data_IF_385816810535
#
_entry.id   IF_385816810535
#
_cell.length_a   1.000
_cell.length_b   1.000
_cell.length_c   1.000
_cell.angle_alpha   90.00
_cell.angle_beta   90.00
_cell.angle_gamma   90.00
#
_symmetry.space_group_name_H-M   'P 1'
#
loop_
_entity.id
_entity.type
_entity.pdbx_description
1 polymer ?
#
# COMPACT_ATOMS: atom_id res chain seq x y z
N UNK A 1 -6.70 32.44 -4.76
CA UNK A 1 -7.63 31.11 -4.13
C UNK A 1 -7.13 30.61 -4.81
N UNK A 2 -6.08 29.36 -3.98
CA UNK A 2 -5.83 27.95 -4.37
C UNK A 2 -7.07 27.21 -4.14
N UNK A 3 -8.33 26.99 -5.12
CA UNK A 3 -9.47 25.98 -5.23
C UNK A 3 -9.07 24.55 -4.75
N UNK A 4 -9.20 24.14 -4.01
CA UNK A 4 -9.06 22.77 -3.87
C UNK A 4 -9.95 21.97 -4.31
N UNK A 5 -9.55 20.79 -5.35
CA UNK A 5 -9.64 19.95 -5.78
C UNK A 5 -10.71 18.70 -5.51
N UNK A 6 -10.60 18.57 -3.84
CA UNK A 6 -11.50 17.53 -3.04
C UNK A 6 -12.30 17.04 -3.52
N UNK A 7 -13.40 18.07 -3.67
CA UNK A 7 -15.16 18.44 -3.66
C UNK A 7 -15.17 17.19 -4.69
N UNK A 8 -14.05 17.22 -5.65
CA UNK A 8 -14.56 16.67 -7.09
C UNK A 8 -14.34 14.67 -7.16
N UNK A 9 -13.26 14.67 -6.02
CA UNK A 9 -13.61 12.93 -5.38
C UNK A 9 -15.08 12.43 -5.24
N UNK A 10 -15.88 13.30 -4.81
CA UNK A 10 -17.57 12.55 -5.13
C UNK A 10 -17.65 12.67 -6.32
N UNK A 11 -17.85 13.39 -7.18
CA UNK A 11 -18.03 13.36 -8.60
C UNK A 11 -17.56 12.24 -9.22
N UNK A 12 -15.89 12.23 -9.08
CA UNK A 12 -15.11 11.14 -9.58
C UNK A 12 -15.93 9.92 -9.44
N UNK A 13 -16.08 9.16 -8.05
CA UNK A 13 -16.73 8.09 -7.42
C UNK A 13 -17.41 7.73 -7.93
N UNK A 14 -19.00 9.12 -8.28
CA UNK A 14 -19.83 8.37 -9.15
C UNK A 14 -19.80 8.79 -10.40
N UNK A 15 -19.16 9.36 -10.92
CA UNK A 15 -19.41 9.51 -12.36
C UNK A 15 -18.50 9.17 -13.27
N UNK A 16 -17.05 9.01 -12.89
CA UNK A 16 -15.20 9.16 -13.35
C UNK A 16 -14.64 8.47 -12.65
N UNK A 17 -14.91 6.69 -12.32
CA UNK A 17 -14.08 6.04 -11.71
C UNK A 17 -12.67 6.36 -12.00
N UNK A 18 -12.43 6.22 -13.39
CA UNK A 18 -10.80 6.24 -13.88
C UNK A 18 -10.53 7.23 -13.34
N UNK A 19 -11.01 8.69 -13.10
CA UNK A 19 -9.89 9.84 -12.34
C UNK A 19 -9.94 9.40 -11.06
N UNK A 20 -11.28 8.90 -10.27
CA UNK A 20 -11.04 8.68 -9.00
C UNK A 20 -10.07 7.51 -8.82
N UNK A 21 -9.66 6.20 -9.18
CA UNK A 21 -8.24 5.43 -9.36
C UNK A 21 -7.55 6.07 -9.27
N UNK A 22 -7.32 6.93 -10.39
CA UNK A 22 -5.71 7.76 -11.14
C UNK A 22 -5.20 8.71 -9.59
N UNK A 23 -6.33 9.18 -8.59
CA UNK A 23 -6.18 10.04 -7.60
C UNK A 23 -5.79 9.20 -6.71
N UNK A 24 -6.62 8.38 -5.70
CA UNK A 24 -6.40 7.46 -4.61
C UNK A 24 -5.91 6.02 -4.98
N UNK A 25 -6.01 5.50 -5.98
CA UNK A 25 -5.52 4.06 -6.68
C UNK A 25 -6.49 2.92 -6.05
N UNK A 26 -7.36 3.29 -5.64
CA UNK A 26 -8.68 2.45 -4.84
C UNK A 26 -9.77 2.71 -5.78
N UNK A 27 -10.40 1.75 -5.63
CA UNK A 27 -12.11 1.77 -6.09
C UNK A 27 -12.75 2.44 -4.65
N UNK A 28 -13.67 3.14 -5.46
CA UNK A 28 -15.33 3.87 -4.19
C UNK A 28 -15.13 2.79 -2.87
N UNK A 29 -15.77 1.58 -3.38
CA UNK A 29 -15.81 0.72 -2.44
C UNK A 29 -14.85 0.28 -1.50
N UNK A 30 -13.73 0.58 -1.83
CA UNK A 30 -12.79 -0.27 -0.95
C UNK A 30 -12.05 1.07 -0.12
N UNK A 31 -12.39 2.17 -0.79
CA UNK A 31 -12.23 3.64 0.02
C UNK A 31 -13.18 3.68 0.79
N UNK A 32 -14.60 3.29 1.20
CA UNK A 32 -15.20 2.95 1.93
C UNK A 32 -15.18 2.20 3.40
N UNK A 33 -15.14 0.99 2.57
CA UNK A 33 -14.15 -0.01 3.33
C UNK A 33 -13.40 0.47 4.52
N UNK A 34 -12.37 0.65 4.02
CA UNK A 34 -11.25 1.37 4.66
C UNK A 34 -11.43 2.52 5.58
N UNK A 35 -12.63 3.39 5.28
CA UNK A 35 -12.91 4.24 6.37
C UNK A 35 -14.04 4.09 6.87
N UNK A 36 -14.51 3.12 7.02
CA UNK A 36 -15.46 2.64 8.15
C UNK A 36 -14.55 2.21 9.12
N UNK A 37 -13.45 0.91 8.70
CA UNK A 37 -12.19 0.63 9.43
C UNK A 37 -11.73 1.18 10.34
N UNK A 38 -11.58 2.56 9.62
CA UNK A 38 -10.64 3.67 10.85
C UNK A 38 -11.80 4.80 11.25
N UNK A 39 -12.67 4.73 11.04
CA UNK A 39 -13.27 5.75 11.30
C UNK A 39 -13.35 6.13 13.34
N UNK A 40 -13.58 4.95 13.82
CA UNK A 40 -13.69 5.02 15.01
C UNK A 40 -12.12 5.23 15.81
N UNK A 41 -11.31 5.22 15.20
CA UNK A 41 -10.07 5.07 16.02
C UNK A 41 -9.50 6.51 16.76
N UNK A 42 -9.19 6.62 18.10
CA UNK A 42 -9.14 7.98 18.97
C UNK A 42 -8.23 9.18 18.37
N UNK A 43 -7.36 8.22 17.42
CA UNK A 43 -6.17 9.55 17.05
C UNK A 43 -7.13 10.96 15.74
N UNK A 44 -8.21 10.10 15.38
CA UNK A 44 -9.29 11.48 14.76
C UNK A 44 -10.27 12.37 15.64
N UNK A 45 -10.41 12.20 16.93
CA UNK A 45 -11.02 12.83 18.12
C UNK A 45 -10.09 14.03 18.00
N UNK A 46 -10.67 14.80 18.47
CA UNK A 46 -9.80 16.38 18.35
C UNK A 46 -9.73 16.66 20.09
N UNK A 47 -10.34 15.81 20.67
CA UNK A 47 -10.47 15.85 21.98
C UNK A 47 -11.02 17.45 22.63
N UNK A 48 -11.73 18.54 22.08
CA UNK A 48 -12.44 19.06 22.63
C UNK A 48 -11.71 20.10 22.37
N UNK A 49 -10.65 20.52 21.69
CA UNK A 49 -9.78 21.62 21.09
C UNK A 49 -10.69 21.98 19.84
N UNK A 50 -10.70 23.48 19.80
CA UNK A 50 -11.30 24.70 18.96
C UNK A 50 -10.64 24.34 17.82
N UNK A 51 -9.74 23.43 17.05
CA UNK A 51 -9.13 23.06 15.98
C UNK A 51 -10.27 21.97 15.32
N UNK A 52 -10.77 22.25 14.47
CA UNK A 52 -11.50 21.37 13.67
C UNK A 52 -10.60 20.09 12.89
N UNK A 53 -10.64 19.07 13.25
CA UNK A 53 -9.57 18.28 12.35
C UNK A 53 -10.39 18.48 11.25
N UNK A 54 -9.48 17.95 9.61
CA UNK A 54 -10.43 17.72 8.19
C UNK A 54 -11.49 16.23 8.81
N UNK A 55 -12.25 15.87 7.88
CA UNK A 55 -12.93 14.90 7.91
C UNK A 55 -12.19 13.76 7.45
N UNK A 56 -12.17 12.83 8.46
CA UNK A 56 -11.33 11.39 8.15
C UNK A 56 -11.55 11.20 6.78
N UNK A 57 -12.85 10.99 5.73
CA UNK A 57 -12.36 10.87 4.42
C UNK A 57 -11.46 11.71 3.63
N UNK A 58 -11.48 12.97 3.60
CA UNK A 58 -10.66 13.91 3.42
C UNK A 58 -8.92 13.53 3.85
N UNK A 59 -9.03 12.96 5.07
CA UNK A 59 -7.35 12.83 5.51
C UNK A 59 -6.69 11.46 5.07
N UNK A 60 -8.34 10.62 4.86
CA UNK A 60 -7.80 8.90 4.01
C UNK A 60 -7.44 9.24 1.91
N UNK A 61 -8.46 10.11 1.95
CA UNK A 61 -8.05 10.52 0.29
C UNK A 61 -6.33 11.29 0.68
N UNK A 62 -6.26 12.23 1.08
CA UNK A 62 -4.92 12.67 0.75
C UNK A 62 -3.89 11.79 0.95
N UNK A 63 -3.80 10.77 2.43
CA UNK A 63 -2.90 9.72 2.25
C UNK A 63 -2.97 8.80 1.29
N UNK A 64 -3.86 8.12 0.87
CA UNK A 64 -3.91 7.07 -0.42
C UNK A 64 -3.51 8.20 -1.68
N UNK A 65 -3.68 9.24 -1.58
CA UNK A 65 -3.47 10.26 -3.26
C UNK A 65 -1.13 10.02 -2.75
N UNK A 66 -0.88 10.17 -1.59
CA UNK A 66 0.11 10.17 -1.53
C UNK A 66 1.22 8.34 -1.64
N UNK A 67 0.43 7.91 -1.00
CA UNK A 67 0.91 6.90 -1.12
C UNK A 67 0.81 6.42 -2.33
N UNK A 68 0.03 6.26 -3.27
CA UNK A 68 -0.39 5.68 -4.65
C UNK A 68 0.46 6.12 -5.59
N UNK A 69 1.01 7.23 -5.45
CA UNK A 69 2.35 7.70 -6.78
C UNK A 69 3.50 7.80 -6.23
N UNK A 70 4.58 7.64 -7.37
CA UNK A 70 5.66 8.08 -7.25
C UNK A 70 6.14 8.97 -7.67
N UNK A 71 7.54 9.28 -7.63
CA UNK A 71 8.76 10.38 -8.10
C UNK A 71 8.12 11.54 -7.82
N UNK A 72 7.86 12.62 -8.54
CA UNK A 72 7.69 14.18 -7.94
C UNK A 72 6.31 14.16 -7.59
N UNK A 73 5.06 13.19 -7.77
CA UNK A 73 3.80 13.09 -7.65
C UNK A 73 3.62 12.80 -6.06
N UNK A 74 4.66 12.28 -5.34
CA UNK A 74 4.43 12.41 -3.61
C UNK A 74 4.74 13.25 -3.42
N UNK A 75 5.74 14.59 -3.66
CA UNK A 75 5.84 15.68 -3.50
C UNK A 75 4.71 16.44 -2.28
N UNK A 76 4.91 17.11 -1.01
CA UNK A 76 4.00 17.41 -0.55
C UNK A 76 3.41 18.64 -0.55
N UNK A 77 4.27 19.39 -1.19
CA UNK A 77 4.07 20.85 -1.95
C UNK A 77 2.92 20.37 -3.17
N UNK A 78 2.91 19.34 -3.68
CA UNK A 78 1.65 18.92 -5.21
C UNK A 78 0.54 18.75 -4.10
N UNK A 79 0.38 17.60 -3.05
CA UNK A 79 -0.24 17.29 -2.65
C UNK A 79 -1.45 18.48 -1.87
N UNK A 80 -0.25 19.37 -0.83
CA UNK A 80 -1.14 20.27 -0.66
C UNK A 80 -1.58 21.18 -1.20
N UNK A 81 -1.08 21.58 -2.92
CA UNK A 81 -2.03 22.40 -3.56
C UNK A 81 -2.70 21.88 -4.40
N UNK A 82 -3.41 20.32 -4.56
CA UNK A 82 -4.37 19.73 -5.00
C UNK A 82 -5.17 19.97 -3.91
N UNK A 83 -5.28 19.60 -2.85
CA UNK A 83 -5.90 19.49 -1.53
C UNK A 83 -6.40 21.00 -0.96
N UNK A 84 -5.41 22.18 -1.07
CA UNK A 84 -5.72 23.41 -0.75
C UNK A 84 -5.93 23.28 0.28
N UNK A 85 -4.86 22.99 0.81
CA UNK A 85 -3.97 23.13 2.79
C UNK A 85 -2.97 23.28 2.97
N UNK A 86 -2.48 23.18 4.20
CA UNK A 86 -0.99 23.71 4.04
C UNK A 86 0.03 22.01 4.24
N UNK A 87 1.14 22.02 3.42
CA UNK A 87 2.02 20.88 3.75
C UNK A 87 2.13 20.49 4.86
N UNK A 88 2.06 20.81 6.47
CA UNK A 88 2.02 20.43 7.60
C UNK A 88 0.62 19.94 7.76
N UNK A 89 -0.43 20.34 7.41
CA UNK A 89 -1.90 19.44 7.53
C UNK A 89 -1.77 18.13 6.63
N UNK A 90 -0.95 18.19 5.64
CA UNK A 90 -1.19 17.05 4.76
C UNK A 90 -0.10 15.90 5.58
N UNK A 91 1.03 16.55 6.25
CA UNK A 91 1.87 15.53 7.04
C UNK A 91 0.94 14.95 8.00
N UNK A 92 0.20 16.14 9.22
CA UNK A 92 -0.68 15.50 9.76
C UNK A 92 -1.95 14.60 9.82
N UNK A 93 -2.38 14.73 8.37
CA UNK A 93 -3.59 14.01 7.91
C UNK A 93 -2.31 12.36 7.27
N UNK A 94 -1.88 12.29 6.93
CA UNK A 94 -0.92 11.35 6.53
C UNK A 94 -0.90 10.76 7.32
N UNK A 95 0.23 11.13 8.43
CA UNK A 95 0.25 10.99 9.94
C UNK A 95 -0.70 9.55 11.30
N UNK A 96 -1.71 11.02 10.95
CA UNK A 96 -2.88 10.22 11.71
C UNK A 96 -3.55 8.65 10.67
N UNK A 97 -3.84 8.80 9.45
CA UNK A 97 -4.39 7.72 8.77
C UNK A 97 -3.15 6.62 8.97
N UNK A 98 -1.98 6.94 8.84
CA UNK A 98 -0.83 5.94 8.81
C UNK A 98 -1.17 5.30 10.32
N UNK A 99 -0.93 6.16 11.16
CA UNK A 99 -1.41 5.11 12.82
C UNK A 99 -2.28 4.59 12.77
N UNK A 100 -3.54 5.16 12.35
CA UNK A 100 -4.95 4.45 12.36
C UNK A 100 -4.76 2.80 12.07
N UNK A 101 -4.33 3.10 10.39
CA UNK A 101 -4.05 1.98 9.47
C UNK A 101 -3.05 0.43 10.27
N UNK A 102 -1.96 1.18 10.91
CA UNK A 102 -1.08 0.02 11.27
C UNK A 102 -1.65 -0.10 12.90
N UNK A 103 -2.41 0.33 13.06
CA UNK A 103 -3.83 -0.03 14.41
C UNK A 103 -4.45 -1.46 14.08
N UNK A 104 -4.47 -1.41 12.66
CA UNK A 104 -5.70 -2.74 12.58
C UNK A 104 -4.31 -4.05 11.86
N UNK A 105 -3.09 -3.87 11.88
CA UNK A 105 -2.23 -4.41 11.87
C UNK A 105 -2.59 -6.12 11.49
N UNK A 106 -3.04 -6.29 13.18
CA UNK A 106 -2.88 -7.75 13.66
C UNK A 106 -4.09 -8.35 13.37
N UNK A 107 -5.01 -7.55 12.96
CA UNK A 107 -6.53 -7.97 11.97
C UNK A 107 -6.45 -8.60 10.83
N UNK A 108 -4.88 -7.59 9.92
CA UNK A 108 -5.30 -7.85 8.61
C UNK A 108 -3.85 -8.65 7.88
N UNK A 109 -2.85 -8.53 8.89
CA UNK A 109 -1.43 -9.02 8.75
C UNK A 109 -1.22 -10.16 9.91
N UNK A 110 -1.96 -11.28 9.34
CA UNK A 110 -1.67 -12.69 10.45
C UNK A 110 -1.21 -13.92 9.69
N UNK A 111 -0.38 -14.84 10.15
CA UNK A 111 -0.30 -15.95 9.87
C UNK A 111 -1.34 -16.71 9.59
N UNK A 112 -1.68 -17.46 8.23
CA UNK A 112 -2.96 -18.32 8.25
C UNK A 112 -2.51 -19.48 9.50
N UNK A 113 -3.66 -20.42 9.81
CA UNK A 113 -3.79 -21.12 10.80
C UNK A 113 -3.10 -22.69 9.74
N UNK A 114 -2.52 -23.16 10.14
CA UNK A 114 -1.79 -24.60 9.50
C UNK A 114 -3.10 -25.03 8.97
N UNK A 115 -4.10 -25.36 9.47
CA UNK A 115 -5.45 -25.82 8.85
C UNK A 115 -6.09 -25.36 8.49
N UNK A 116 -5.92 -23.97 8.03
CA UNK A 116 -6.83 -23.47 6.93
C UNK A 116 -6.79 -23.28 5.44
N UNK A 117 -7.84 -23.52 5.04
CA UNK A 117 -7.92 -22.69 3.53
C UNK A 117 -6.98 -22.42 2.67
N UNK A 118 -6.49 -21.70 3.16
CA UNK A 118 -5.52 -20.67 2.48
C UNK A 118 -4.07 -21.41 2.61
N UNK A 119 -3.80 -21.74 3.73
CA UNK A 119 -2.61 -23.26 3.46
C UNK A 119 -2.56 -24.18 3.07
N UNK A 120 -3.86 -24.70 2.75
CA UNK A 120 -4.41 -26.05 1.81
C UNK A 120 -4.01 -25.30 0.03
N UNK A 121 -4.33 -24.26 -0.04
CA UNK A 121 -4.57 -23.55 -1.51
C UNK A 121 -2.51 -23.42 -2.16
N UNK A 122 -1.84 -22.69 -0.23
CA UNK A 122 -0.39 -22.64 -1.03
C UNK A 122 -0.08 -23.81 -0.89
N UNK A 123 0.37 -25.19 -0.26
CA UNK A 123 0.33 -26.48 -0.28
C UNK A 123 0.12 -26.92 -1.77
N UNK A 124 -1.11 -27.01 -2.21
CA UNK A 124 -1.57 -27.65 -3.29
C UNK A 124 -0.78 -26.46 -4.67
N UNK A 125 -0.20 -25.05 -4.30
CA UNK A 125 0.64 -24.25 -5.08
C UNK A 125 2.44 -24.76 -5.14
N UNK A 126 2.54 -24.91 -4.14
CA UNK A 126 4.12 -25.01 -3.60
C UNK A 126 4.51 -26.56 -4.12
N UNK A 127 3.30 -27.57 -3.94
CA UNK A 127 3.63 -28.78 -4.38
C UNK A 127 4.09 -29.10 -6.03
N UNK A 128 3.36 -28.13 -6.60
CA UNK A 128 2.93 -28.31 -8.09
C UNK A 128 3.74 -27.18 -8.98
N UNK A 129 4.02 -26.45 -8.24
CA UNK A 129 4.77 -24.92 -9.24
C UNK A 129 6.17 -24.37 -8.37
N UNK A 130 6.41 -25.44 -7.81
CA UNK A 130 7.67 -24.88 -6.95
C UNK A 130 9.03 -26.57 -7.39
N UNK A 131 10.14 -25.91 -6.35
CA UNK A 131 11.26 -27.18 -6.40
C UNK A 131 11.05 -28.07 -5.39
N UNK A 132 11.12 -29.81 -5.11
CA UNK A 132 10.54 -30.20 -4.36
C UNK A 132 11.33 -29.86 -2.75
N UNK A 133 12.92 -28.95 -2.66
CA UNK A 133 12.97 -28.69 -1.45
C UNK A 133 12.34 -27.21 -0.72
N UNK A 134 11.16 -26.74 -1.97
CA UNK A 134 10.31 -25.86 -1.23
C UNK A 134 9.22 -26.20 -1.34
N UNK A 135 8.89 -27.25 -1.42
CA UNK A 135 7.56 -28.02 -1.85
C UNK A 135 6.34 -28.09 -0.22
N UNK A 136 6.94 -27.73 0.71
CA UNK A 136 6.57 -27.87 1.95
C UNK A 136 6.55 -26.52 2.75
N UNK A 137 6.75 -25.52 1.95
CA UNK A 137 6.90 -24.37 2.57
C UNK A 137 5.63 -23.42 2.18
N UNK A 138 4.61 -22.45 2.64
CA UNK A 138 3.85 -22.19 2.54
C UNK A 138 3.57 -20.23 2.25
N UNK A 139 4.47 -19.77 3.02
CA UNK A 139 4.84 -18.57 2.65
C UNK A 139 6.05 -18.44 1.80
N UNK A 140 5.96 -17.33 1.05
CA UNK A 140 7.07 -16.45 0.20
C UNK A 140 8.02 -15.32 0.60
N UNK A 141 8.93 -14.97 0.54
CA UNK A 141 9.43 -14.31 1.17
C UNK A 141 10.31 -13.12 -0.26
N UNK A 142 10.01 -12.49 -1.00
CA UNK A 142 10.93 -11.83 -2.27
C UNK A 142 11.78 -11.39 -1.07
N UNK A 143 12.96 -12.06 -0.99
CA UNK A 143 14.66 -11.83 -0.58
C UNK A 143 15.24 -11.03 -1.52
N UNK A 144 16.64 -10.61 -1.01
CA UNK A 144 17.35 -9.56 -1.70
C UNK A 144 18.04 -10.08 -2.31
N UNK A 145 18.85 -9.05 -3.75
CA UNK A 145 19.22 -9.87 -5.14
C UNK A 145 20.97 -10.21 -4.60
N UNK A 146 21.06 -11.40 -4.82
CA UNK A 146 22.33 -12.08 -4.48
C UNK A 146 23.29 -11.24 -6.10
N UNK A 147 24.39 -11.14 -5.39
CA UNK A 147 24.86 -10.06 -7.17
C UNK A 147 25.83 -11.17 -7.28
N UNK A 148 26.01 -11.40 -8.26
CA UNK A 148 27.01 -12.17 -9.22
C UNK A 148 28.11 -11.42 -9.44
N UNK A 149 29.54 -12.31 -8.86
CA UNK A 149 30.69 -11.45 -9.35
C UNK A 149 30.85 -11.23 -10.86
N UNK A 150 29.77 -12.04 -11.71
CA UNK A 150 30.31 -12.53 -13.36
C UNK A 150 29.30 -12.63 -13.88
N UNK A 151 29.22 -12.37 -15.35
CA UNK A 151 27.87 -12.67 -16.17
C UNK A 151 28.10 -14.21 -16.28
N UNK A 152 27.06 -14.70 -16.19
CA UNK A 152 26.65 -16.18 -16.02
C UNK A 152 26.66 -16.44 -17.56
N UNK A 153 27.77 -17.69 -18.19
CA UNK A 153 27.99 -18.58 -19.03
C UNK A 153 26.54 -18.81 -19.90
N UNK A 154 25.55 -19.14 -19.01
CA UNK A 154 23.73 -20.14 -19.43
C UNK A 154 23.01 -18.77 -18.96
N UNK A 155 22.22 -18.57 -19.54
CA UNK A 155 20.93 -17.93 -19.69
C UNK A 155 21.06 -16.59 -18.82
N UNK A 156 22.44 -16.01 -19.13
CA UNK A 156 22.80 -14.27 -18.61
C UNK A 156 22.10 -13.31 -18.74
N UNK A 157 20.44 -13.06 -19.39
CA UNK A 157 20.15 -12.30 -19.33
C UNK A 157 19.25 -12.37 -18.53
N UNK A 158 18.92 -13.86 -17.79
CA UNK A 158 17.44 -13.98 -17.16
C UNK A 158 18.09 -13.64 -15.67
N UNK A 159 19.80 -13.20 -15.61
CA UNK A 159 19.97 -12.90 -14.31
C UNK A 159 20.34 -11.15 -14.26
N UNK A 160 19.86 -10.77 -15.69
CA UNK A 160 20.34 -9.11 -15.24
C UNK A 160 19.22 -8.20 -14.92
N UNK A 161 19.50 -7.37 -13.44
CA UNK A 161 18.47 -7.00 -13.12
C UNK A 161 17.91 -5.41 -13.25
N UNK A 162 17.16 -4.71 -12.97
CA UNK A 162 16.53 -3.20 -13.49
C UNK A 162 18.01 -2.47 -12.51
N UNK A 163 18.81 -2.53 -11.74
CA UNK A 163 19.47 -2.03 -11.49
C UNK A 163 20.94 -2.11 -12.37
N UNK A 164 20.82 -2.90 -13.69
CA UNK A 164 22.05 -3.20 -14.19
C UNK A 164 22.77 -4.26 -13.79
N UNK A 165 22.69 -5.22 -12.75
CA UNK A 165 23.62 -5.86 -12.19
C UNK A 165 23.34 -7.48 -12.78
N UNK A 166 24.17 -8.24 -12.50
CA UNK A 166 23.40 -9.60 -12.32
C UNK A 166 23.36 -10.10 -11.38
N UNK A 167 22.20 -10.69 -10.77
CA UNK A 167 21.61 -11.22 -9.85
C UNK A 167 21.07 -12.29 -9.39
N UNK A 168 21.00 -13.24 -8.37
CA UNK A 168 20.16 -14.40 -8.01
C UNK A 168 18.97 -13.46 -7.26
N UNK A 169 17.78 -14.09 -7.14
CA UNK A 169 16.52 -13.42 -6.24
C UNK A 169 17.10 -15.03 -5.56
N UNK A 170 16.88 -14.57 -4.41
CA UNK A 170 16.92 -15.82 -2.80
C UNK A 170 15.61 -15.64 -2.56
N UNK A 171 14.57 -16.78 -2.42
CA UNK A 171 13.06 -16.77 -1.85
C UNK A 171 13.49 -17.82 -0.54
N UNK A 172 13.17 -17.25 0.90
CA UNK A 172 12.71 -18.13 1.92
C UNK A 172 11.08 -18.76 1.50
N UNK A 173 11.30 -20.34 2.00
CA UNK A 173 10.35 -20.36 2.33
C UNK A 173 9.66 -21.29 3.49
N UNK A 174 9.19 -20.76 4.11
CA UNK A 174 8.79 -20.93 5.62
C UNK A 174 7.42 -21.79 5.96
N UNK A 175 7.27 -22.22 7.21
CA UNK A 175 6.92 -23.57 7.49
C UNK A 175 5.46 -22.75 8.62
#
# INVERSE_FOLDING_TARGET
MKSSQLHLLEHFANHRLHLFHQRVRVNPEIFDNILDHISDHPIFSSGGSQNCQLPIAIQLAIFLNRAGHYGNAISQEHVAQWAGISVGSVINCTNRVMVAILDQHDTFIQFPGLDSEDVAHAWVYTQNCSCPEWGNGILAADGPLFHLFAKPAMHSETFFDHKSNYSLNFQASIY
#
